data_IF_866237089763
#
_entry.id   IF_866237089763
#
_cell.length_a   1.000
_cell.length_b   1.000
_cell.length_c   1.000
_cell.angle_alpha   90.00
_cell.angle_beta   90.00
_cell.angle_gamma   90.00
#
_symmetry.space_group_name_H-M   'P 1'
#
loop_
_entity.id
_entity.type
_entity.pdbx_description
1 polymer ?
#
# COMPACT_ATOMS: atom_id res chain seq x y z
N UNK A 1 65.61 -55.83 12.56
CA UNK A 1 64.12 -55.31 11.81
C UNK A 1 63.02 -55.07 12.69
N UNK A 2 62.88 -53.52 12.36
CA UNK A 2 62.41 -52.30 13.59
C UNK A 2 60.82 -53.01 13.55
N UNK A 3 60.35 -53.05 14.50
CA UNK A 3 58.95 -53.49 14.77
C UNK A 3 58.22 -51.84 14.67
N UNK A 4 58.43 -50.77 14.66
CA UNK A 4 58.46 -49.60 14.88
C UNK A 4 57.17 -49.22 13.57
N UNK A 5 57.34 -50.51 12.12
CA UNK A 5 56.23 -50.40 10.99
C UNK A 5 54.98 -50.54 11.50
N UNK A 6 54.62 -52.04 12.31
CA UNK A 6 53.76 -52.39 12.24
C UNK A 6 52.43 -51.60 12.98
N UNK A 7 53.40 -50.64 14.14
CA UNK A 7 52.46 -50.02 15.10
C UNK A 7 52.12 -48.35 14.48
N UNK A 8 53.09 -48.06 12.61
CA UNK A 8 53.19 -47.09 12.40
C UNK A 8 51.66 -47.02 11.25
N UNK A 9 51.99 -48.45 10.35
CA UNK A 9 50.63 -48.86 9.67
C UNK A 9 49.09 -49.10 10.31
N UNK A 10 49.05 -49.40 11.36
CA UNK A 10 48.14 -49.45 12.49
C UNK A 10 47.34 -47.63 13.10
N UNK A 11 48.40 -47.52 13.26
CA UNK A 11 48.19 -45.89 13.68
C UNK A 11 47.15 -45.26 12.31
N UNK A 12 48.16 -44.91 11.00
CA UNK A 12 48.02 -44.60 9.87
C UNK A 12 46.35 -45.37 9.66
N UNK A 13 45.83 -46.48 9.78
CA UNK A 13 44.41 -47.29 9.33
C UNK A 13 43.51 -46.44 10.24
N UNK A 14 44.08 -46.35 11.52
CA UNK A 14 43.03 -45.72 12.42
C UNK A 14 42.89 -44.24 12.22
N UNK A 15 43.73 -43.35 11.34
CA UNK A 15 43.51 -42.13 11.24
C UNK A 15 42.71 -42.08 9.47
N UNK A 16 42.79 -43.03 8.64
CA UNK A 16 42.23 -43.26 7.47
C UNK A 16 40.50 -43.68 7.74
N UNK A 17 40.06 -44.27 8.95
CA UNK A 17 38.71 -44.56 9.07
C UNK A 17 38.23 -43.16 9.92
N UNK A 18 39.04 -42.81 10.51
CA UNK A 18 38.17 -40.87 11.54
C UNK A 18 37.77 -40.31 10.01
N UNK A 19 38.90 -40.40 9.29
CA UNK A 19 38.22 -39.11 7.95
C UNK A 19 37.41 -39.09 7.06
N UNK A 20 36.76 -40.95 7.55
CA UNK A 20 35.50 -41.66 6.51
C UNK A 20 34.33 -41.16 6.98
N UNK A 21 34.04 -40.13 7.95
CA UNK A 21 33.27 -40.39 8.89
C UNK A 21 32.86 -39.02 8.62
N UNK A 22 32.86 -38.23 7.46
CA UNK A 22 32.14 -36.96 7.01
C UNK A 22 30.89 -37.77 6.30
N UNK A 23 29.79 -37.40 7.00
CA UNK A 23 28.51 -37.68 7.05
C UNK A 23 27.89 -37.27 5.23
N UNK A 24 27.63 -38.28 4.80
CA UNK A 24 27.53 -38.22 3.55
C UNK A 24 25.68 -37.22 3.33
N UNK A 25 26.49 -36.40 2.62
CA UNK A 25 25.06 -35.38 2.21
C UNK A 25 23.30 -36.13 1.56
N UNK A 26 22.42 -35.91 2.25
CA UNK A 26 21.01 -36.50 2.67
C UNK A 26 19.98 -35.25 1.95
N UNK A 27 19.09 -35.96 0.85
CA UNK A 27 18.25 -35.28 0.52
C UNK A 27 17.23 -35.35 0.86
N UNK A 28 16.28 -34.16 1.55
CA UNK A 28 15.29 -34.58 2.36
C UNK A 28 14.29 -33.61 1.75
N UNK A 29 12.92 -33.60 1.48
CA UNK A 29 11.96 -32.92 1.18
C UNK A 29 11.40 -32.47 2.43
N UNK A 30 10.93 -30.70 2.62
CA UNK A 30 10.51 -30.27 3.65
C UNK A 30 8.93 -29.91 3.16
N UNK A 31 7.61 -30.24 3.18
CA UNK A 31 6.95 -29.19 2.85
C UNK A 31 6.34 -27.82 3.69
N UNK A 32 6.21 -27.13 3.39
CA UNK A 32 5.65 -26.08 4.00
C UNK A 32 4.25 -25.48 3.90
N UNK A 33 3.40 -25.00 4.72
CA UNK A 33 2.24 -24.81 5.28
C UNK A 33 1.66 -23.50 4.93
N UNK A 34 2.30 -22.40 5.50
CA UNK A 34 1.80 -20.77 5.19
C UNK A 34 2.61 -19.61 4.51
N UNK A 35 3.92 -20.48 4.51
CA UNK A 35 5.35 -19.22 3.61
C UNK A 35 5.29 -20.20 2.25
N UNK A 36 5.77 -19.42 0.98
CA UNK A 36 6.31 -20.15 0.16
C UNK A 36 7.29 -20.36 -0.22
N UNK A 37 7.81 -21.32 -0.96
CA UNK A 37 9.16 -22.15 -0.93
C UNK A 37 9.96 -21.05 -1.40
N UNK A 38 9.56 -19.87 -2.69
CA UNK A 38 10.21 -19.06 -2.77
C UNK A 38 10.46 -17.92 -2.38
N UNK A 39 9.67 -17.58 -0.80
CA UNK A 39 9.84 -16.75 0.05
C UNK A 39 10.75 -16.94 1.04
N UNK A 40 11.18 -18.25 1.90
CA UNK A 40 12.19 -18.76 2.60
C UNK A 40 13.45 -19.20 2.04
N UNK A 41 13.57 -19.29 0.12
CA UNK A 41 14.52 -20.35 -0.48
C UNK A 41 15.54 -19.05 -0.10
N UNK A 42 15.66 -18.14 0.03
CA UNK A 42 17.52 -16.88 0.39
C UNK A 42 17.29 -17.22 1.22
N UNK A 43 16.77 -17.27 2.69
CA UNK A 43 16.82 -17.49 3.86
C UNK A 43 17.76 -18.77 4.12
N UNK A 44 16.48 -19.61 4.00
CA UNK A 44 17.27 -21.01 4.09
C UNK A 44 18.64 -21.12 3.22
N UNK A 45 19.13 -20.37 1.99
CA UNK A 45 20.34 -20.71 1.11
C UNK A 45 21.26 -19.76 2.05
N UNK A 46 20.92 -19.00 2.50
CA UNK A 46 21.75 -18.04 3.56
C UNK A 46 21.93 -18.57 4.74
N UNK A 47 21.59 -19.31 4.98
CA UNK A 47 22.01 -20.49 6.41
C UNK A 47 22.85 -21.61 5.48
N UNK A 48 22.05 -22.12 4.64
CA UNK A 48 23.34 -23.40 4.35
C UNK A 48 24.59 -22.82 3.70
N UNK A 49 24.24 -21.74 3.09
CA UNK A 49 25.99 -21.36 2.63
C UNK A 49 25.99 -22.31 1.64
N UNK A 50 27.24 -22.25 1.86
CA UNK A 50 28.30 -23.85 0.50
C UNK A 50 28.25 -25.35 1.44
N UNK A 51 27.80 -25.32 2.46
CA UNK A 51 27.17 -26.68 3.11
C UNK A 51 26.44 -27.58 2.70
N UNK A 52 25.73 -26.70 1.50
CA UNK A 52 24.34 -27.99 0.51
C UNK A 52 23.88 -27.32 -0.48
N UNK A 53 22.68 -27.63 -0.78
CA UNK A 53 21.96 -26.80 -1.54
C UNK A 53 20.54 -27.16 -1.18
N UNK A 54 19.73 -25.96 -1.56
CA UNK A 54 18.00 -25.93 -1.51
C UNK A 54 17.77 -25.21 -2.41
N UNK A 55 16.45 -26.21 -3.18
CA UNK A 55 16.25 -26.15 -4.07
C UNK A 55 14.25 -26.15 -3.81
N UNK A 56 13.30 -25.40 -4.56
CA UNK A 56 12.09 -25.27 -4.17
C UNK A 56 11.21 -26.05 -5.42
N UNK A 57 10.40 -27.16 -4.83
CA UNK A 57 9.29 -27.80 -5.86
C UNK A 57 7.79 -27.27 -5.11
N UNK A 58 7.21 -26.38 -6.13
CA UNK A 58 6.36 -26.06 -5.54
C UNK A 58 6.01 -25.55 -4.03
N UNK A 59 5.06 -25.72 -3.38
CA UNK A 59 5.56 -25.30 -1.72
C UNK A 59 6.23 -26.14 -0.61
N UNK A 60 7.33 -26.96 -1.50
CA UNK A 60 8.18 -27.96 -0.61
C UNK A 60 9.61 -27.24 -1.03
N UNK A 61 10.63 -27.53 -0.10
CA UNK A 61 11.74 -27.33 0.13
C UNK A 61 12.58 -28.60 0.12
N UNK A 62 13.47 -28.74 -1.05
CA UNK A 62 14.12 -30.11 -1.53
C UNK A 62 16.04 -29.47 -0.70
N UNK A 63 15.73 -30.30 0.64
CA UNK A 63 17.35 -29.39 0.90
C UNK A 63 18.02 -30.90 0.63
N UNK A 64 19.67 -30.71 0.21
CA UNK A 64 20.57 -31.58 0.20
C UNK A 64 21.67 -30.91 1.18
N UNK A 65 22.03 -31.32 2.45
CA UNK A 65 22.86 -31.37 3.17
C UNK A 65 23.03 -32.14 3.93
N UNK A 66 24.06 -32.06 5.13
CA UNK A 66 24.11 -32.78 6.13
C UNK A 66 22.93 -32.98 7.19
N UNK A 67 23.18 -33.62 7.87
CA UNK A 67 22.02 -34.55 8.76
C UNK A 67 21.39 -33.78 9.96
N UNK A 68 22.82 -33.08 10.66
CA UNK A 68 22.94 -31.93 11.93
C UNK A 68 22.24 -30.70 10.85
N UNK A 69 22.77 -30.25 10.04
CA UNK A 69 22.32 -29.04 8.68
C UNK A 69 20.63 -29.44 8.54
N UNK A 70 19.93 -30.36 8.13
CA UNK A 70 18.48 -30.74 7.83
C UNK A 70 18.16 -30.16 9.15
N UNK A 71 18.41 -30.98 10.23
CA UNK A 71 17.47 -30.69 11.74
C UNK A 71 17.37 -29.06 12.16
N UNK A 72 18.77 -28.60 11.81
CA UNK A 72 18.63 -27.22 12.24
C UNK A 72 17.82 -26.15 11.18
N UNK A 73 17.59 -26.70 10.42
CA UNK A 73 17.01 -26.17 8.51
C UNK A 73 15.31 -26.31 9.83
N UNK A 74 15.12 -27.33 10.04
CA UNK A 74 13.82 -27.73 10.25
C UNK A 74 13.27 -27.04 11.60
N UNK A 75 14.18 -26.71 12.75
CA UNK A 75 13.68 -26.03 13.65
C UNK A 75 13.58 -24.81 13.27
N UNK A 76 14.50 -24.15 12.57
CA UNK A 76 14.48 -22.72 12.02
C UNK A 76 12.97 -22.54 11.19
N UNK A 77 12.76 -23.78 10.29
CA UNK A 77 11.04 -23.40 9.50
C UNK A 77 10.21 -23.55 9.97
N UNK A 78 10.12 -24.79 11.42
CA UNK A 78 8.79 -24.46 12.56
C UNK A 78 8.58 -23.05 12.78
N UNK A 79 9.86 -22.30 13.08
CA UNK A 79 9.69 -20.82 13.61
C UNK A 79 9.28 -19.88 12.71
N UNK A 80 9.89 -20.37 11.54
CA UNK A 80 9.17 -19.10 10.22
C UNK A 80 7.61 -19.19 9.07
N UNK A 81 7.31 -20.89 9.23
CA UNK A 81 6.10 -20.90 8.85
C UNK A 81 4.98 -21.17 10.27
N UNK A 82 5.22 -20.00 10.40
CA UNK A 82 3.59 -19.66 11.38
C UNK A 82 2.34 -19.06 10.82
N UNK A 83 1.47 -19.39 11.16
CA UNK A 83 0.15 -18.94 10.57
C UNK A 83 -0.35 -17.66 10.30
N UNK A 84 -0.29 -17.14 9.19
CA UNK A 84 -0.05 -14.99 8.79
C UNK A 84 -1.94 -14.84 9.48
N UNK A 85 -1.60 -14.08 10.46
CA UNK A 85 -3.12 -13.37 10.59
C UNK A 85 -4.03 -12.77 9.93
N UNK A 86 -5.25 -12.92 9.73
CA UNK A 86 -6.52 -11.86 8.97
C UNK A 86 -6.60 -10.87 9.33
N UNK A 87 -6.64 -9.64 8.47
CA UNK A 87 -6.46 -8.15 8.98
C UNK A 87 -7.48 -7.70 7.99
N UNK A 88 -8.55 -6.88 8.67
CA UNK A 88 -8.90 -5.95 8.41
C UNK A 88 -8.65 -4.65 8.21
N UNK A 89 -8.83 -4.05 7.26
CA UNK A 89 -8.15 -2.66 6.97
C UNK A 89 -9.09 -1.98 7.20
N UNK A 90 -9.57 -0.81 7.53
CA UNK A 90 -10.53 0.32 7.47
C UNK A 90 -9.68 1.44 7.37
N UNK A 91 -9.83 1.99 5.73
CA UNK A 91 -9.42 3.49 5.68
C UNK A 91 -10.65 4.48 5.61
N UNK A 92 -10.51 5.83 6.53
CA UNK A 92 -11.35 6.24 6.37
C UNK A 92 -10.68 7.93 5.92
N UNK A 93 -11.56 8.40 4.95
CA UNK A 93 -10.80 9.91 3.98
C UNK A 93 -11.82 10.77 4.42
N UNK A 94 -11.62 11.93 5.19
CA UNK A 94 -13.05 12.99 5.42
C UNK A 94 -12.19 13.74 4.92
N UNK A 95 -13.63 14.32 4.13
CA UNK A 95 -13.01 15.86 3.72
C UNK A 95 -13.64 16.73 4.57
N UNK A 96 -13.41 17.64 5.50
CA UNK A 96 -13.58 18.43 5.99
C UNK A 96 -14.15 19.94 5.19
N UNK A 97 -15.41 19.83 4.47
CA UNK A 97 -15.71 20.58 4.05
C UNK A 97 -17.30 21.46 4.96
N UNK A 98 -16.33 22.02 6.39
CA UNK A 98 -17.33 22.53 7.34
C UNK A 98 -17.21 24.20 6.71
N UNK A 99 -17.66 24.72 5.68
CA UNK A 99 -17.87 25.92 5.62
C UNK A 99 -19.88 26.15 6.05
N UNK A 100 -19.50 27.05 7.48
CA UNK A 100 -20.54 27.10 7.90
C UNK A 100 -20.58 28.81 7.62
N UNK A 101 -20.88 28.95 5.86
CA UNK A 101 -20.99 30.40 5.88
C UNK A 101 -22.42 31.09 6.58
N UNK A 102 -22.38 31.03 7.34
CA UNK A 102 -23.17 32.60 8.24
C UNK A 102 -22.68 33.94 7.42
N UNK A 103 -22.30 34.00 6.01
CA UNK A 103 -22.39 35.41 5.53
C UNK A 103 -23.48 36.15 5.90
N UNK A 104 -23.28 36.98 6.73
CA UNK A 104 -23.86 38.14 6.67
C UNK A 104 -23.86 39.00 5.78
N UNK A 105 -24.17 39.53 4.54
CA UNK A 105 -24.46 40.01 3.49
C UNK A 105 -24.85 41.54 4.14
N UNK A 106 -24.33 42.64 4.29
CA UNK A 106 -25.03 43.94 4.51
C UNK A 106 -24.30 45.02 3.59
N UNK A 107 -25.69 44.87 2.54
CA UNK A 107 -25.51 45.46 1.26
C UNK A 107 -25.97 46.91 1.38
N UNK A 108 -25.18 47.38 0.95
CA UNK A 108 -25.45 49.27 0.67
C UNK A 108 -26.61 49.85 -0.07
N UNK A 109 -27.58 50.68 1.08
CA UNK A 109 -28.45 51.58 0.52
C UNK A 109 -28.08 52.00 -1.09
N UNK A 110 -28.41 51.56 -1.74
CA UNK A 110 -28.49 52.80 -3.21
C UNK A 110 -30.05 52.74 -3.65
N UNK A 111 -30.67 54.39 -3.58
CA UNK A 111 -31.94 55.10 -3.91
C UNK A 111 -33.42 54.29 -3.83
N UNK A 112 -34.14 55.11 -3.39
CA UNK A 112 -35.48 55.20 -3.26
C UNK A 112 -35.86 54.51 -4.40
N UNK A 113 -36.22 53.26 -5.25
CA UNK A 113 -37.39 53.23 -5.80
C UNK A 113 -38.34 51.67 -5.38
N UNK A 114 -39.54 51.51 -5.76
CA UNK A 114 -40.57 50.44 -4.90
C UNK A 114 -40.37 48.75 -5.23
N UNK A 115 -39.65 48.83 -6.30
CA UNK A 115 -39.81 47.60 -6.65
C UNK A 115 -38.42 46.43 -7.41
N UNK A 116 -37.65 46.61 -6.53
CA UNK A 116 -36.47 45.65 -6.42
C UNK A 116 -36.60 44.65 -5.42
N UNK A 117 -37.46 42.81 -6.67
CA UNK A 117 -37.13 41.73 -5.97
C UNK A 117 -35.65 41.17 -6.06
N UNK A 118 -35.22 40.83 -5.14
CA UNK A 118 -33.72 40.47 -4.87
C UNK A 118 -34.01 38.93 -4.35
N UNK A 119 -33.83 37.62 -5.35
CA UNK A 119 -33.69 36.16 -5.19
C UNK A 119 -32.73 35.96 -4.58
N UNK A 120 -32.72 35.48 -3.37
CA UNK A 120 -30.94 34.97 -3.27
C UNK A 120 -31.37 33.27 -3.26
N UNK A 121 -30.67 32.65 -4.14
CA UNK A 121 -30.35 31.19 -4.27
C UNK A 121 -29.35 30.83 -3.76
N UNK A 122 -30.03 30.34 -2.56
CA UNK A 122 -28.69 29.61 -1.59
C UNK A 122 -28.56 28.04 -2.52
N UNK A 123 -27.12 27.41 -3.13
CA UNK A 123 -26.80 26.36 -3.41
C UNK A 123 -25.99 25.93 -2.79
N UNK A 124 -26.61 24.83 -1.52
CA UNK A 124 -26.12 24.11 -0.68
C UNK A 124 -25.67 22.48 -1.45
N UNK A 125 -24.36 22.60 -1.65
CA UNK A 125 -24.41 21.20 -2.34
C UNK A 125 -23.24 20.30 -1.09
N UNK A 126 -24.26 19.85 -0.51
CA UNK A 126 -23.65 18.94 0.64
C UNK A 126 -23.37 17.71 0.12
N UNK A 127 -22.39 17.52 -0.94
CA UNK A 127 -21.97 15.81 -1.01
C UNK A 127 -21.42 15.09 0.10
N UNK A 128 -22.55 14.81 1.56
CA UNK A 128 -21.54 14.43 2.44
C UNK A 128 -21.40 12.46 2.21
N UNK A 129 -20.37 12.58 1.18
CA UNK A 129 -20.10 10.78 0.74
C UNK A 129 -18.98 10.27 1.95
N UNK A 130 -19.28 9.69 2.94
CA UNK A 130 -18.47 9.18 4.00
C UNK A 130 -17.67 8.32 2.87
N UNK A 131 -16.07 8.28 2.93
CA UNK A 131 -15.52 8.03 2.39
C UNK A 131 -14.66 6.80 3.40
N UNK A 132 -15.41 5.92 3.61
CA UNK A 132 -14.72 5.00 4.34
C UNK A 132 -14.86 3.73 3.68
N UNK A 133 -13.73 2.83 3.58
CA UNK A 133 -13.23 2.00 2.54
C UNK A 133 -12.56 0.36 3.32
N UNK A 134 -13.06 -0.44 3.05
CA UNK A 134 -12.57 -1.09 3.76
C UNK A 134 -12.11 -2.41 2.95
N UNK A 135 -10.75 -3.06 3.28
CA UNK A 135 -10.31 -4.78 2.80
C UNK A 135 -9.72 -5.40 3.56
N UNK A 136 -10.20 -6.29 3.80
CA UNK A 136 -9.55 -7.54 4.05
C UNK A 136 -7.73 -8.23 3.57
N UNK A 137 -7.28 -8.68 4.15
CA UNK A 137 -5.80 -8.33 3.65
C UNK A 137 -5.24 -9.79 4.94
N UNK A 138 -4.44 -11.02 4.26
CA UNK A 138 -3.17 -11.55 5.14
C UNK A 138 -2.16 -10.98 5.42
N UNK A 139 -1.85 -10.76 6.83
CA UNK A 139 -0.56 -10.43 7.31
C UNK A 139 0.26 -10.29 6.20
N UNK A 140 1.02 -9.36 5.92
CA UNK A 140 2.41 -9.09 5.14
C UNK A 140 1.96 -9.40 3.62
N UNK A 141 0.65 -9.42 3.22
CA UNK A 141 -0.05 -9.49 1.91
C UNK A 141 -0.17 -7.98 1.40
N UNK A 142 -0.01 -7.61 0.08
CA UNK A 142 -0.49 -6.82 -0.82
C UNK A 142 -2.27 -6.72 -0.89
N UNK A 143 -3.23 -5.70 -0.55
CA UNK A 143 -4.48 -5.33 -0.98
C UNK A 143 -4.55 -3.94 -1.25
N UNK A 144 -5.37 -4.22 -2.59
CA UNK A 144 -5.44 -3.22 -3.76
C UNK A 144 -7.25 -3.17 -3.79
N UNK A 145 -7.41 -1.55 -3.05
CA UNK A 145 -8.71 -1.04 -3.83
C UNK A 145 -9.00 -0.02 -4.83
N UNK A 146 -9.55 -0.37 -5.99
CA UNK A 146 -9.73 0.53 -6.96
C UNK A 146 -11.09 0.73 -7.44
N UNK A 147 -11.37 2.12 -7.47
CA UNK A 147 -12.52 2.37 -7.73
C UNK A 147 -12.33 3.45 -8.62
N UNK A 148 -13.28 3.12 -10.11
CA UNK A 148 -13.21 4.40 -11.52
C UNK A 148 -14.15 4.57 -11.98
N UNK A 149 -14.34 5.50 -13.28
CA UNK A 149 -15.13 6.02 -14.15
C UNK A 149 -13.97 5.76 -15.17
N UNK A 150 -14.56 5.52 -16.13
CA UNK A 150 -14.32 5.59 -17.49
C UNK A 150 -14.95 6.94 -18.01
N UNK A 151 -14.75 8.23 -18.52
CA UNK A 151 -15.21 9.35 -19.26
C UNK A 151 -14.88 9.68 -20.23
N UNK A 152 -15.71 9.78 -21.07
CA UNK A 152 -15.14 10.18 -22.58
C UNK A 152 -14.84 11.88 -22.63
N UNK A 153 -13.90 11.43 -23.10
CA UNK A 153 -13.25 13.13 -23.00
C UNK A 153 -13.09 13.27 -24.65
N UNK A 154 -13.74 14.31 -24.89
CA UNK A 154 -14.12 15.22 -26.49
C UNK A 154 -12.86 16.18 -26.69
N UNK A 155 -12.49 16.61 -27.49
CA UNK A 155 -11.80 17.25 -28.61
C UNK A 155 -11.58 17.70 -29.80
N UNK A 156 -11.94 18.84 -30.34
CA UNK A 156 -12.29 19.08 -31.31
C UNK A 156 -11.04 19.22 -32.05
N UNK A 157 -10.81 18.86 -32.92
CA UNK A 157 -10.08 19.06 -34.00
C UNK A 157 -10.30 19.91 -35.36
N UNK A 158 -9.15 20.31 -36.03
CA UNK A 158 -9.25 20.49 -37.68
C UNK A 158 -8.96 19.78 -38.46
N UNK A 159 -9.23 19.42 -39.60
CA UNK A 159 -8.67 18.43 -40.18
C UNK A 159 -8.12 19.50 -41.45
N UNK A 160 -7.19 18.23 -42.26
CA UNK A 160 -6.17 19.09 -43.28
C UNK A 160 -7.28 19.94 -43.78
N UNK A 161 -8.67 20.24 -44.36
CA UNK A 161 -9.10 20.84 -45.20
C UNK A 161 -9.86 22.20 -44.28
N UNK A 162 -9.99 22.09 -43.01
CA UNK A 162 -10.22 23.00 -42.25
C UNK A 162 -11.71 23.33 -41.56
N UNK A 163 -12.32 21.58 -41.64
CA UNK A 163 -13.62 21.35 -41.33
C UNK A 163 -12.96 21.23 -39.65
N UNK A 164 -14.23 21.14 -38.93
CA UNK A 164 -13.93 20.56 -37.40
C UNK A 164 -14.44 19.91 -37.58
N UNK A 165 -13.65 18.31 -36.18
CA UNK A 165 -14.09 17.22 -36.20
C UNK A 165 -13.90 16.67 -34.87
N UNK A 166 -15.09 16.43 -33.98
CA UNK A 166 -14.72 15.63 -32.83
C UNK A 166 -14.05 14.47 -32.61
N UNK A 167 -13.28 13.88 -32.35
CA UNK A 167 -12.30 13.32 -31.39
C UNK A 167 -12.76 12.40 -29.82
N UNK A 168 -13.66 11.61 -29.49
CA UNK A 168 -13.75 11.24 -28.23
C UNK A 168 -13.27 9.96 -27.91
N UNK A 169 -12.38 10.30 -27.11
CA UNK A 169 -11.31 8.88 -26.37
C UNK A 169 -12.11 9.12 -24.86
N UNK A 170 -11.93 7.55 -24.14
CA UNK A 170 -12.20 7.16 -23.04
C UNK A 170 -10.84 7.81 -22.18
N UNK A 171 -11.09 7.72 -20.40
CA UNK A 171 -10.15 8.24 -19.60
C UNK A 171 -10.66 7.92 -18.62
N UNK A 172 -9.37 6.75 -18.09
CA UNK A 172 -10.46 5.96 -17.14
C UNK A 172 -9.50 7.20 -15.78
N UNK A 173 -10.95 7.04 -14.90
CA UNK A 173 -10.61 7.79 -13.51
C UNK A 173 -10.56 6.90 -12.56
N UNK A 174 -9.72 7.09 -11.89
CA UNK A 174 -9.11 6.13 -10.82
C UNK A 174 -8.88 6.45 -8.93
N UNK A 175 -9.85 5.88 -8.67
CA UNK A 175 -9.63 6.07 -7.30
C UNK A 175 -9.36 5.05 -6.37
N UNK A 176 -8.10 5.01 -5.41
CA UNK A 176 -7.85 4.07 -4.73
C UNK A 176 -6.48 3.41 -3.97
N UNK A 177 -6.40 2.90 -2.92
CA UNK A 177 -5.44 2.47 -2.38
C UNK A 177 -5.15 1.25 -2.13
N UNK A 178 -3.72 1.16 -2.23
CA UNK A 178 -2.91 -0.36 -1.99
C UNK A 178 -2.04 0.13 -0.31
N UNK A 179 -2.73 -1.02 0.55
CA UNK A 179 -2.18 -1.43 1.46
C UNK A 179 -1.41 -2.62 1.64
N UNK A 180 -0.60 -2.53 2.79
CA UNK A 180 0.08 -3.90 2.88
C UNK A 180 0.44 -3.89 4.24
N UNK A 181 0.21 -4.71 5.37
CA UNK A 181 0.05 -4.44 6.62
C UNK A 181 0.92 -5.12 7.30
N UNK A 182 1.68 -5.69 8.46
CA UNK A 182 2.77 -6.65 9.22
C UNK A 182 2.26 -6.30 10.15
N UNK A 183 2.38 -7.09 11.20
CA UNK A 183 2.43 -7.56 12.87
C UNK A 183 3.95 -7.23 13.57
N UNK A 184 3.91 -6.85 14.43
CA UNK A 184 5.40 -7.45 15.30
C UNK A 184 4.55 -7.33 16.87
N UNK A 185 4.14 -8.43 17.15
CA UNK A 185 3.51 -8.81 18.77
C UNK A 185 2.01 -8.21 18.26
N UNK A 186 1.98 -7.25 19.18
CA UNK A 186 0.86 -6.10 19.10
C UNK A 186 0.66 -4.63 18.18
N UNK A 187 1.94 -4.09 17.52
CA UNK A 187 2.32 -3.33 16.72
C UNK A 187 1.92 -3.99 15.25
N UNK A 188 1.36 -2.80 14.34
CA UNK A 188 0.98 -3.00 13.20
C UNK A 188 1.87 -2.25 12.55
N UNK A 189 2.31 -2.15 11.54
CA UNK A 189 3.13 -1.68 10.69
C UNK A 189 2.17 -1.64 8.99
N UNK A 190 2.05 -0.54 8.64
CA UNK A 190 1.19 -0.29 7.69
C UNK A 190 2.14 0.71 6.33
N UNK A 191 2.01 0.48 5.49
CA UNK A 191 2.90 1.03 4.20
C UNK A 191 0.96 1.41 3.34
N UNK A 192 1.24 2.84 2.85
CA UNK A 192 -0.29 2.70 2.38
C UNK A 192 0.05 4.04 1.31
N UNK A 193 -0.34 3.42 -0.12
CA UNK A 193 -0.12 4.05 -1.08
C UNK A 193 -1.24 4.56 -1.73
N UNK A 194 -1.67 6.08 -1.80
CA UNK A 194 -3.32 6.49 -2.27
C UNK A 194 -2.85 6.51 -3.32
N UNK A 195 -3.96 6.82 -4.47
CA UNK A 195 -4.30 7.41 -5.47
C UNK A 195 -5.67 8.28 -5.69
N UNK A 196 -5.89 9.64 -6.13
CA UNK A 196 -7.37 9.75 -6.46
C UNK A 196 -6.93 10.79 -7.32
N UNK A 197 -7.73 9.97 -9.10
CA UNK A 197 -7.56 10.86 -10.56
C UNK A 197 -8.91 11.64 -10.26
N UNK A 198 -9.37 12.72 -10.60
CA UNK A 198 -10.08 13.71 -10.65
C UNK A 198 -10.55 15.02 -11.86
N UNK A 199 -11.73 14.73 -12.00
CA UNK A 199 -12.12 15.99 -13.29
C UNK A 199 -11.54 17.53 -13.14
N UNK A 200 -10.71 18.04 -13.58
CA UNK A 200 -11.30 19.65 -13.39
C UNK A 200 -12.56 20.00 -13.74
N UNK A 201 -12.93 20.89 -12.94
CA UNK A 201 -14.22 21.10 -13.21
C UNK A 201 -14.29 22.45 -13.85
N UNK A 202 -13.05 23.50 -13.78
CA UNK A 202 -12.61 24.74 -14.60
C UNK A 202 -12.34 24.29 -16.19
N UNK A 203 -11.85 23.19 -16.30
CA UNK A 203 -10.74 22.89 -17.66
C UNK A 203 -11.72 20.81 -17.86
N UNK A 204 -12.95 20.96 -19.02
CA UNK A 204 -12.92 19.70 -19.20
C UNK A 204 -11.94 19.01 -19.76
N UNK A 205 -11.19 19.19 -19.78
CA UNK A 205 -10.15 18.16 -20.71
C UNK A 205 -8.70 17.70 -19.52
N UNK A 206 -8.51 18.61 -18.11
CA UNK A 206 -7.62 18.22 -17.30
C UNK A 206 -8.06 17.60 -16.64
N UNK A 207 -6.78 16.27 -16.15
CA UNK A 207 -7.49 15.14 -15.39
C UNK A 207 -5.91 15.78 -13.54
N UNK A 208 -6.57 16.08 -12.57
CA UNK A 208 -5.95 16.60 -11.76
C UNK A 208 -5.63 15.08 -10.55
N UNK A 209 -4.85 15.01 -10.82
CA UNK A 209 -3.58 13.45 -10.09
C UNK A 209 -3.15 13.83 -8.62
N UNK A 210 -3.35 13.17 -7.61
CA UNK A 210 -3.52 13.51 -6.17
C UNK A 210 -2.47 11.53 -5.98
N UNK A 211 -1.74 11.72 -5.69
CA UNK A 211 -0.87 10.39 -5.24
C UNK A 211 -0.65 10.81 -3.41
N UNK A 212 -0.40 9.76 -3.09
CA UNK A 212 0.17 9.94 -1.50
C UNK A 212 0.70 8.10 -1.24
N UNK A 213 2.19 8.61 -1.09
CA UNK A 213 2.97 7.27 0.02
C UNK A 213 3.25 7.69 1.30
N UNK A 214 2.76 6.32 2.51
CA UNK A 214 2.80 6.96 3.71
C UNK A 214 2.94 5.91 4.33
N UNK A 215 4.04 5.67 4.81
CA UNK A 215 4.80 4.57 5.79
C UNK A 215 4.41 4.97 7.86
N UNK A 216 3.21 3.98 8.40
CA UNK A 216 3.34 4.47 10.00
C UNK A 216 3.01 3.08 10.60
N UNK A 217 3.03 3.10 11.81
CA UNK A 217 3.00 2.35 12.71
C UNK A 217 1.99 2.56 14.00
N UNK A 218 1.26 1.32 14.68
CA UNK A 218 0.43 1.94 15.50
C UNK A 218 -0.04 0.59 16.55
N UNK A 219 -1.36 0.58 16.85
CA UNK A 219 -1.75 -0.51 18.19
C UNK A 219 -2.70 -0.83 16.95
N UNK A 220 -3.29 -2.42 16.89
CA UNK A 220 -4.19 -2.67 16.53
C UNK A 220 -5.49 -2.62 17.41
N UNK A 221 -6.36 -2.44 16.15
CA UNK A 221 -7.78 -1.76 16.65
C UNK A 221 -7.79 -0.41 17.34
N UNK A 222 -7.17 0.75 17.56
CA UNK A 222 -6.75 1.75 17.28
C UNK A 222 -6.76 2.81 15.69
N UNK A 223 -7.56 3.76 15.78
CA UNK A 223 -7.62 4.37 15.13
C UNK A 223 -6.23 5.67 14.53
N UNK A 224 -5.11 5.28 13.41
CA UNK A 224 -4.00 5.90 13.32
C UNK A 224 -4.12 6.91 11.90
N UNK A 225 -4.23 8.24 12.59
CA UNK A 225 -3.75 9.57 11.20
C UNK A 225 -2.81 9.54 10.80
N UNK A 226 -2.46 9.21 9.36
CA UNK A 226 -1.60 9.23 8.28
C UNK A 226 -1.24 10.17 7.28
N UNK A 227 -1.94 11.19 7.15
CA UNK A 227 -2.03 12.11 6.58
C UNK A 227 -3.03 13.43 6.88
N UNK A 228 -2.42 14.40 6.95
CA UNK A 228 -3.51 15.75 6.90
C UNK A 228 -2.88 17.11 6.23
N UNK A 229 -3.53 17.06 4.59
CA UNK A 229 -3.60 17.50 3.47
C UNK A 229 -4.17 18.84 3.88
N UNK A 230 -3.53 20.45 3.88
CA UNK A 230 -4.06 21.69 4.05
C UNK A 230 -3.59 22.50 3.18
N UNK A 231 -4.39 22.92 1.73
CA UNK A 231 -4.00 24.04 1.03
C UNK A 231 -4.64 25.31 1.23
N UNK A 232 -4.39 26.23 1.98
CA UNK A 232 -4.36 27.59 2.24
C UNK A 232 -3.68 28.39 0.71
N UNK A 233 -4.97 28.60 -0.07
CA UNK A 233 -5.04 29.35 -1.08
C UNK A 233 -5.65 30.84 -0.77
N UNK A 234 -4.89 31.30 -0.23
CA UNK A 234 -4.84 33.06 -0.30
C UNK A 234 -4.92 33.56 -1.63
N UNK A 235 -6.08 33.47 -2.48
CA UNK A 235 -5.57 34.70 -3.54
C UNK A 235 -5.70 36.02 -3.25
N UNK A 236 -5.57 37.13 -2.91
CA UNK A 236 -6.42 38.42 -2.99
C UNK A 236 -5.37 38.99 -4.37
N UNK A 237 -7.04 39.55 -5.03
CA UNK A 237 -6.75 39.81 -6.00
C UNK A 237 -8.04 41.56 -6.23
N UNK A 238 -6.64 42.25 -6.37
CA UNK A 238 -7.67 43.57 -6.25
C UNK A 238 -8.46 44.03 -7.15
N UNK A 239 -9.35 43.68 -7.82
CA UNK A 239 -10.02 44.45 -8.93
C UNK A 239 -11.41 45.06 -8.26
N UNK A 240 -11.40 46.30 -8.52
CA UNK A 240 -12.31 47.74 -7.82
C UNK A 240 -13.73 46.92 -8.85
N UNK A 241 -14.44 46.96 -7.96
CA UNK A 241 -16.15 46.24 -8.14
C UNK A 241 -16.12 45.22 -7.83
N UNK A 242 -16.73 44.42 -6.67
CA UNK A 242 -17.62 42.68 -6.78
C UNK A 242 -16.61 41.97 -5.40
N UNK A 243 -16.26 42.09 -3.80
CA UNK A 243 -15.79 41.25 -3.87
C UNK A 243 -16.46 40.03 -3.46
N UNK A 244 -15.58 38.96 -4.22
CA UNK A 244 -15.76 37.66 -3.73
C UNK A 244 -15.18 37.02 -2.89
N UNK A 245 -14.97 36.81 -1.60
CA UNK A 245 -14.45 36.30 -0.47
C UNK A 245 -14.71 34.47 -0.48
N UNK A 246 -13.98 33.57 -1.16
CA UNK A 246 -14.52 32.28 -1.28
C UNK A 246 -13.16 31.70 -0.60
N UNK A 247 -13.16 31.52 0.90
CA UNK A 247 -12.34 31.16 1.49
C UNK A 247 -12.16 29.18 1.37
N UNK A 248 -11.99 28.97 0.47
CA UNK A 248 -12.29 27.10 0.22
C UNK A 248 -10.95 27.23 1.59
N UNK A 249 -11.13 26.16 2.90
CA UNK A 249 -10.22 24.86 3.28
C UNK A 249 -10.53 24.11 3.29
N UNK A 250 -9.33 23.41 2.32
CA UNK A 250 -9.77 22.02 2.38
C UNK A 250 -8.79 20.85 3.07
N UNK A 251 -9.25 20.67 4.47
CA UNK A 251 -8.70 19.88 4.80
C UNK A 251 -8.88 18.48 4.88
N UNK A 252 -7.99 17.55 4.24
CA UNK A 252 -8.31 16.28 3.84
C UNK A 252 -7.45 15.20 4.84
N UNK A 253 -8.34 14.76 5.75
CA UNK A 253 -7.75 13.87 7.21
C UNK A 253 -7.62 12.30 6.44
N UNK A 254 -6.20 11.87 6.18
CA UNK A 254 -6.79 10.11 5.85
C UNK A 254 -6.71 9.49 7.61
N UNK A 255 -6.84 8.75 7.57
CA UNK A 255 -7.19 7.89 8.98
C UNK A 255 -6.76 6.42 8.47
N UNK A 256 -6.37 5.52 8.96
CA UNK A 256 -6.45 4.03 9.19
C UNK A 256 -6.48 3.19 10.30
N UNK A 257 -7.34 2.26 10.26
CA UNK A 257 -7.96 1.20 11.54
C UNK A 257 -7.64 -0.21 11.25
N UNK A 258 -6.79 -1.14 11.80
CA UNK A 258 -6.28 -2.10 11.64
C UNK A 258 -7.23 -3.30 12.58
N UNK A 259 -8.31 -3.93 12.48
CA UNK A 259 -8.24 -5.09 13.23
C UNK A 259 -8.04 -6.26 12.75
N UNK A 260 -8.21 -7.38 13.78
CA UNK A 260 -7.75 -9.06 13.43
C UNK A 260 -9.08 -9.62 13.56
N UNK A 261 -8.99 -10.09 12.20
CA UNK A 261 -10.02 -11.19 12.17
C UNK A 261 -10.23 -12.74 12.85
N UNK A 262 -9.31 -13.01 13.82
CA UNK A 262 -9.39 -13.97 14.38
C UNK A 262 -10.35 -14.79 15.61
#
# INVERSE_FOLDING_TARGET
MKPYRAYLALFLSMLMTAFAAQAAPRTEVIPLNYRTADELLPIVQSTLGSEGKVSTYGNQLIVNAESNKITEIKSLLSQLDTEPHRLLITVDTRDADEGDEQGYSVNGRLGNHPDTHVRIISNSTGTQQDGTQQVQATEGSPALVKIGQSVPISTTEIDPYGRPYTRTEYRDLNRGFYVTASLTGNLVHLTIDGGNNSLDRNQPNTINTQSTSTRVSGRLGEWITLSGFSQNASRSEDRILYEYSTRGSQDTQLRVKVDLLD
#
